data_IF_965518198838
#
_entry.id   IF_965518198838
#
_cell.length_a   1.000
_cell.length_b   1.000
_cell.length_c   1.000
_cell.angle_alpha   90.00
_cell.angle_beta   90.00
_cell.angle_gamma   90.00
#
_symmetry.space_group_name_H-M   'P 1'
#
loop_
_entity.id
_entity.type
_entity.pdbx_description
1 polymer ?
#
# COMPACT_ATOMS: atom_id res chain seq x y z
N UNK A 1 -19.80 -2.02 4.89
CA UNK A 1 -18.91 -3.01 3.82
C UNK A 1 -18.86 -4.02 5.32
N UNK A 2 -18.35 -5.32 4.61
CA UNK A 2 -17.82 -6.36 5.54
C UNK A 2 -17.31 -7.38 4.73
N UNK A 3 -16.21 -8.06 5.23
CA UNK A 3 -15.16 -9.20 4.81
C UNK A 3 -14.99 -10.79 5.76
N UNK A 4 -15.51 -11.83 5.61
CA UNK A 4 -15.40 -12.79 6.33
C UNK A 4 -13.75 -13.69 5.38
N UNK A 5 -13.01 -14.29 6.48
CA UNK A 5 -11.99 -14.69 6.12
C UNK A 5 -11.85 -16.17 6.78
N UNK A 6 -12.57 -17.25 6.45
CA UNK A 6 -12.72 -18.58 7.32
C UNK A 6 -13.69 -18.22 8.49
N UNK A 7 -13.03 -18.38 9.50
CA UNK A 7 -13.61 -17.72 10.95
C UNK A 7 -13.79 -16.22 11.56
N UNK A 8 -12.84 -15.40 10.38
CA UNK A 8 -12.74 -14.01 11.12
C UNK A 8 -13.53 -13.11 10.59
N UNK A 9 -14.31 -12.68 10.76
CA UNK A 9 -15.54 -11.52 10.10
C UNK A 9 -15.15 -10.02 10.59
N UNK A 10 -14.61 -9.17 9.73
CA UNK A 10 -13.97 -7.84 10.10
C UNK A 10 -15.70 -6.98 9.05
N UNK A 11 -16.25 -5.83 10.25
CA UNK A 11 -17.01 -5.26 9.91
C UNK A 11 -16.34 -4.08 9.74
N UNK A 12 -16.87 -3.56 8.45
CA UNK A 12 -16.30 -2.09 8.34
C UNK A 12 -17.21 -1.35 8.56
N UNK A 13 -17.02 -0.07 9.30
CA UNK A 13 -18.32 1.41 9.84
C UNK A 13 -17.63 2.17 8.36
N UNK A 14 -18.80 2.41 7.94
CA UNK A 14 -18.73 3.59 6.64
C UNK A 14 -18.18 5.20 7.70
N UNK A 15 -17.33 5.75 6.73
CA UNK A 15 -16.25 6.65 7.15
C UNK A 15 -15.86 7.52 5.89
N UNK A 16 -15.58 9.09 6.28
CA UNK A 16 -15.38 10.07 5.18
C UNK A 16 -13.55 10.23 4.78
N UNK A 17 -13.16 10.00 4.08
CA UNK A 17 -11.61 10.34 3.70
C UNK A 17 -11.74 11.77 3.26
N UNK A 18 -10.99 12.91 3.17
CA UNK A 18 -10.63 14.22 2.80
C UNK A 18 -9.14 14.55 2.01
N UNK A 19 -9.10 15.20 1.01
CA UNK A 19 -8.29 15.26 0.40
C UNK A 19 -6.61 16.15 1.66
N UNK A 20 -5.62 15.57 0.91
CA UNK A 20 -4.44 15.80 2.37
C UNK A 20 -4.33 15.44 3.41
N UNK A 21 -5.50 14.29 4.40
CA UNK A 21 -5.50 13.91 5.03
C UNK A 21 -4.19 12.82 5.46
N UNK A 22 -4.02 12.61 6.75
CA UNK A 22 -3.16 11.57 7.14
C UNK A 22 -3.92 10.54 7.92
N UNK A 23 -4.39 9.52 7.58
CA UNK A 23 -5.24 8.72 8.63
C UNK A 23 -4.24 7.56 9.61
N UNK A 24 -4.46 7.80 10.70
CA UNK A 24 -3.69 6.12 11.50
C UNK A 24 -4.78 5.29 11.88
N UNK A 25 -4.25 4.02 11.45
CA UNK A 25 -4.92 2.83 11.99
C UNK A 25 -3.87 1.74 12.77
N UNK A 26 -4.65 1.89 14.10
CA UNK A 26 -3.96 1.03 15.20
C UNK A 26 -5.24 -0.23 15.43
N UNK A 27 -4.13 -0.66 16.53
CA UNK A 27 -4.85 -1.81 16.76
C UNK A 27 -4.46 -3.13 17.19
N UNK A 28 -4.70 -3.97 17.67
CA UNK A 28 -3.82 -5.27 18.37
C UNK A 28 -3.80 -5.97 16.63
N UNK A 29 -2.79 -7.30 16.60
CA UNK A 29 -2.36 -8.06 15.80
C UNK A 29 -3.64 -9.13 15.69
N UNK A 30 -4.08 -9.09 14.24
CA UNK A 30 -5.25 -9.91 14.29
C UNK A 30 -6.35 -9.44 13.94
N UNK A 31 -6.79 -7.99 14.47
CA UNK A 31 -8.19 -7.31 14.11
C UNK A 31 -8.29 -6.71 12.90
N UNK A 32 -7.68 -7.11 11.96
CA UNK A 32 -8.15 -7.14 10.56
C UNK A 32 -7.80 -5.75 9.73
N UNK A 33 -6.60 -5.36 10.39
CA UNK A 33 -5.75 -3.86 10.18
C UNK A 33 -5.39 -4.14 8.47
N UNK A 34 -4.30 -4.83 8.36
CA UNK A 34 -3.81 -5.49 6.85
C UNK A 34 -4.64 -5.91 5.89
N UNK A 35 -5.94 -6.64 6.27
CA UNK A 35 -7.37 -7.40 5.28
C UNK A 35 -7.86 -5.67 5.48
N UNK A 36 -8.12 -4.42 5.63
CA UNK A 36 -9.02 -3.59 5.98
C UNK A 36 -8.09 -2.82 4.32
N UNK A 37 -6.80 -2.42 4.73
CA UNK A 37 -5.55 -2.06 3.50
C UNK A 37 -5.94 -2.57 2.19
N UNK A 38 -5.89 -3.91 2.27
CA UNK A 38 -6.18 -5.06 1.24
C UNK A 38 -7.28 -4.68 0.26
N UNK A 39 -8.57 -4.39 1.06
CA UNK A 39 -9.96 -3.79 0.96
C UNK A 39 -10.23 -2.44 -0.12
N UNK A 40 -9.45 -1.15 0.42
CA UNK A 40 -9.04 0.07 0.09
C UNK A 40 -8.11 0.25 -0.84
N UNK A 41 -6.96 -0.68 -1.37
CA UNK A 41 -6.15 -1.14 -2.03
C UNK A 41 -6.30 -2.05 -3.47
N UNK A 42 -7.78 -2.15 -3.18
CA UNK A 42 -8.37 -3.63 -4.40
C UNK A 42 -8.04 -4.88 -4.44
N UNK A 43 -7.40 -4.94 -3.80
CA UNK A 43 -6.24 -6.13 -3.40
C UNK A 43 -7.30 -7.39 -2.73
N UNK A 44 -8.34 -6.91 -2.36
CA UNK A 44 -8.99 -8.06 -1.37
C UNK A 44 -10.43 -7.29 -1.96
N UNK A 45 -11.47 -8.37 -2.61
CA UNK A 45 -13.19 -7.78 -2.87
C UNK A 45 -13.77 -8.02 -1.18
N UNK A 46 -14.11 -7.03 -0.95
CA UNK A 46 -15.56 -7.09 -0.06
C UNK A 46 -16.55 -8.61 -0.32
N UNK A 47 -17.05 -8.78 0.96
CA UNK A 47 -18.29 -9.35 0.67
C UNK A 47 -19.76 -9.17 0.26
N UNK A 48 -20.35 -9.34 -0.79
CA UNK A 48 -21.69 -9.24 -0.79
C UNK A 48 -22.46 -9.30 -0.06
N UNK A 49 -23.09 -8.23 0.76
CA UNK A 49 -24.32 -7.95 1.27
C UNK A 49 -25.85 -8.14 0.02
N UNK A 50 -26.32 -8.66 0.03
CA UNK A 50 -27.63 -8.62 -1.10
C UNK A 50 -28.10 -7.24 -1.00
N UNK A 51 -28.01 -6.49 -2.27
CA UNK A 51 -28.49 -5.27 -2.34
C UNK A 51 -27.83 -4.40 -1.84
N UNK A 52 -26.42 -4.51 -1.74
CA UNK A 52 -25.33 -3.18 -1.92
C UNK A 52 -24.11 -3.65 -3.10
N UNK A 53 -23.91 -3.23 -4.08
CA UNK A 53 -23.10 -2.91 -5.05
C UNK A 53 -22.04 -1.63 -3.95
N UNK A 54 -21.10 -2.21 -3.30
CA UNK A 54 -20.47 -1.87 -2.36
C UNK A 54 -18.68 -1.47 -3.80
N UNK A 55 -18.86 -0.66 -4.53
CA UNK A 55 -18.21 0.30 -5.32
C UNK A 55 -16.69 1.00 -4.60
N UNK A 56 -15.94 -0.25 -4.28
CA UNK A 56 -14.31 0.58 -4.46
C UNK A 56 -14.20 2.11 -5.39
N UNK A 57 -13.83 2.91 -4.84
CA UNK A 57 -13.83 3.40 -6.33
C UNK A 57 -12.60 3.82 -6.93
N UNK A 58 -12.27 3.55 -7.99
CA UNK A 58 -11.14 3.35 -8.69
C UNK A 58 -10.03 4.60 -8.52
N UNK A 59 -8.97 4.53 -7.17
CA UNK A 59 -8.41 5.57 -7.25
C UNK A 59 -6.82 4.87 -8.18
N UNK A 60 -5.73 5.75 -8.16
CA UNK A 60 -4.16 5.54 -7.94
C UNK A 60 -3.72 5.18 -6.55
N UNK A 61 -3.40 4.16 -6.22
CA UNK A 61 -3.12 3.72 -5.05
C UNK A 61 -1.75 3.06 -5.23
N UNK A 62 -0.93 4.22 -4.38
CA UNK A 62 0.83 3.16 -3.82
C UNK A 62 0.67 2.80 -2.61
N UNK A 63 0.11 1.04 -2.53
CA UNK A 63 0.32 0.02 -1.81
C UNK A 63 2.30 -0.34 -0.79
N UNK A 64 2.30 -0.31 0.00
CA UNK A 64 3.85 -1.02 0.87
C UNK A 64 3.21 -1.96 1.46
N UNK A 65 3.61 -3.45 0.98
CA UNK A 65 3.30 -4.38 1.50
C UNK A 65 3.94 -4.73 3.01
N UNK A 66 3.33 -5.36 4.44
CA UNK A 66 4.12 -5.36 5.00
C UNK A 66 5.35 -6.20 5.43
N UNK A 67 5.27 -7.25 4.46
CA UNK A 67 6.29 -8.41 4.34
C UNK A 67 6.88 -8.24 2.75
N UNK A 68 8.05 -7.77 3.07
CA UNK A 68 8.79 -7.69 1.96
C UNK A 68 9.57 -9.06 1.15
N UNK A 69 8.90 -9.64 0.07
CA UNK A 69 9.50 -10.80 -0.80
C UNK A 69 10.08 -10.58 -2.00
N UNK A 70 11.16 -10.27 -2.16
CA UNK A 70 11.90 -10.18 -3.51
C UNK A 70 11.61 -11.13 -4.34
N UNK A 71 11.35 -10.54 -5.47
CA UNK A 71 10.83 -11.00 -6.69
C UNK A 71 11.37 -11.50 -7.54
N UNK A 72 12.38 -10.18 -7.68
CA UNK A 72 13.59 -10.28 -9.08
C UNK A 72 14.62 -10.22 -8.61
N UNK A 73 15.66 -10.74 -9.54
CA UNK A 73 17.15 -10.79 -9.22
C UNK A 73 17.41 -9.26 -10.07
N UNK A 74 16.66 -8.18 -9.96
CA UNK A 74 16.82 -6.58 -10.18
C UNK A 74 17.82 -6.26 -8.93
N UNK A 75 18.69 -4.68 -9.60
CA UNK A 75 19.43 -3.82 -8.78
C UNK A 75 17.75 -3.53 -8.12
N UNK A 76 18.54 -2.55 -6.78
CA UNK A 76 17.49 -1.17 -6.66
C UNK A 76 17.46 -0.25 -7.46
N UNK A 77 18.27 0.23 -8.66
CA UNK A 77 18.11 1.41 -9.56
C UNK A 77 17.16 0.42 -10.38
N UNK A 78 16.90 -0.77 -11.02
CA UNK A 78 16.16 -0.40 -11.97
C UNK A 78 14.68 -0.75 -11.22
N UNK A 79 14.53 -1.48 -10.09
CA UNK A 79 13.40 -1.23 -9.37
C UNK A 79 12.81 0.26 -9.02
N UNK A 80 13.36 1.11 -8.48
CA UNK A 80 13.03 3.03 -8.74
C UNK A 80 12.95 3.61 -10.10
N UNK A 81 13.40 2.84 -10.88
CA UNK A 81 13.33 3.52 -12.55
C UNK A 81 12.23 2.43 -13.60
N UNK A 82 11.72 1.52 -12.65
CA UNK A 82 10.75 0.52 -13.27
C UNK A 82 9.71 1.45 -12.64
N UNK A 83 9.55 1.61 -11.18
CA UNK A 83 8.63 2.48 -10.37
C UNK A 83 7.86 3.66 -10.67
N UNK A 84 8.95 4.42 -10.84
CA UNK A 84 8.82 6.39 -10.96
C UNK A 84 9.68 6.68 -12.06
N UNK A 85 10.09 6.14 -12.94
CA UNK A 85 10.94 6.73 -14.24
C UNK A 85 12.32 7.28 -13.55
N UNK A 86 12.65 8.24 -14.58
CA UNK A 86 13.44 9.43 -14.18
C UNK A 86 13.08 10.88 -12.94
N UNK A 87 12.34 10.42 -11.76
CA UNK A 87 12.05 10.79 -11.22
C UNK A 87 12.89 10.55 -9.91
N UNK A 88 13.83 9.50 -9.89
CA UNK A 88 14.78 9.22 -8.92
C UNK A 88 15.76 10.37 -9.39
N UNK A 89 15.84 11.25 -10.61
CA UNK A 89 16.92 12.41 -10.65
C UNK A 89 16.28 13.92 -10.13
N UNK A 90 15.04 14.08 -9.61
CA UNK A 90 14.16 15.08 -8.71
C UNK A 90 14.94 15.58 -7.79
N UNK A 91 15.58 16.35 -7.42
CA UNK A 91 16.47 17.30 -6.73
C UNK A 91 15.82 17.23 -5.24
N UNK A 92 14.14 17.29 -5.40
CA UNK A 92 13.60 17.31 -4.00
C UNK A 92 13.37 16.20 -3.40
N UNK A 93 13.53 14.99 -4.53
CA UNK A 93 13.64 13.64 -4.07
C UNK A 93 14.51 12.93 -3.82
N UNK A 94 15.25 13.58 -4.24
CA UNK A 94 17.18 13.33 -3.70
C UNK A 94 17.10 13.68 -2.08
N UNK A 95 17.29 15.34 -2.03
CA UNK A 95 17.13 15.65 -1.02
C UNK A 95 16.11 14.90 0.28
N UNK A 96 14.97 14.91 0.17
CA UNK A 96 14.38 14.62 1.20
C UNK A 96 14.20 12.69 1.22
N UNK A 97 14.14 12.27 -0.01
CA UNK A 97 14.01 10.51 0.28
C UNK A 97 15.10 9.99 0.18
N UNK A 98 16.03 9.85 -0.77
CA UNK A 98 17.26 9.14 -1.44
C UNK A 98 18.65 9.28 -0.17
N UNK A 99 18.78 10.82 -0.08
CA UNK A 99 19.70 11.18 0.68
C UNK A 99 19.58 10.22 2.32
N UNK A 100 18.36 10.83 2.96
CA UNK A 100 17.94 10.79 4.50
C UNK A 100 17.73 9.06 4.41
N UNK A 101 17.45 8.33 3.13
CA UNK A 101 17.73 6.90 3.77
C UNK A 101 18.16 6.05 2.90
N UNK A 102 19.53 6.92 2.41
CA UNK A 102 21.19 6.21 1.98
C UNK A 102 20.85 5.31 1.04
N UNK A 103 20.33 5.67 0.64
CA UNK A 103 19.36 4.62 -1.05
C UNK A 103 20.57 4.24 -1.86
N UNK A 104 21.55 6.06 -1.96
CA UNK A 104 22.56 5.81 -3.04
C UNK A 104 23.23 4.19 -2.50
N UNK A 105 23.58 4.55 -1.55
CA UNK A 105 24.46 2.89 -1.38
C UNK A 105 23.85 1.07 -1.75
N UNK A 106 22.34 1.53 -2.12
CA UNK A 106 22.02 0.52 -2.55
C UNK A 106 21.81 0.34 -3.87
N UNK A 107 21.62 1.01 -4.29
CA UNK A 107 21.49 0.97 -5.59
C UNK A 107 21.58 -0.27 -6.47
N UNK A 108 22.90 -0.37 -6.28
CA UNK A 108 23.76 -1.98 -7.55
C UNK A 108 23.36 -2.88 -6.66
N UNK A 109 22.65 -2.68 -5.38
CA UNK A 109 22.49 -4.44 -4.16
C UNK A 109 21.36 -4.95 -5.22
N UNK A 110 21.51 -6.48 -5.60
CA UNK A 110 20.13 -7.17 -5.73
C UNK A 110 19.10 -6.93 -5.27
N UNK A 111 17.79 -7.06 -5.25
CA UNK A 111 16.63 -7.51 -4.30
C UNK A 111 16.10 -8.49 -4.97
#
# INVERSE_FOLDING_TARGET
>A
MSKILGGFKLPVIEGIFTDSQIIVVLGENGTGKTTFIWLLAGLLKPDVIEGSDVEVPKFNISYKPQKLVPKSPSTVRDLIQKLIGDYDLDSQFISDVIKPLQIEQLMEKKV
#
